data_IF_283010476409
#
_entry.id   IF_283010476409
#
_cell.length_a   1.000
_cell.length_b   1.000
_cell.length_c   1.000
_cell.angle_alpha   90.00
_cell.angle_beta   90.00
_cell.angle_gamma   90.00
#
_symmetry.space_group_name_H-M   'P 1'
#
loop_
_entity.id
_entity.type
_entity.pdbx_description
1 polymer ?
#
# COMPACT_ATOMS: atom_id res chain seq x y z
N UNK A 1 -38.15 6.21 47.12
CA UNK A 1 -36.80 6.13 47.31
C UNK A 1 -36.75 5.57 45.66
N UNK A 2 -35.90 6.48 44.83
CA UNK A 2 -35.65 5.74 43.56
C UNK A 2 -33.83 5.46 43.26
N UNK A 3 -33.53 4.80 43.03
CA UNK A 3 -32.33 4.00 42.96
C UNK A 3 -31.58 4.92 41.13
N UNK A 4 -30.87 5.68 41.22
CA UNK A 4 -30.22 5.95 39.72
C UNK A 4 -29.50 4.56 39.35
N UNK A 5 -29.24 3.88 38.58
CA UNK A 5 -28.55 2.91 38.30
C UNK A 5 -27.74 3.82 37.20
N UNK A 6 -26.49 4.05 37.21
CA UNK A 6 -25.34 4.99 36.29
C UNK A 6 -24.40 3.72 35.56
N UNK A 7 -24.99 3.90 34.42
CA UNK A 7 -24.66 3.27 33.36
C UNK A 7 -23.00 3.74 32.80
N UNK A 8 -22.12 3.08 33.33
CA UNK A 8 -21.17 3.44 32.83
C UNK A 8 -20.36 2.72 31.79
N UNK A 9 -20.31 3.51 30.76
CA UNK A 9 -20.10 3.09 29.50
C UNK A 9 -18.44 2.58 29.32
N UNK A 10 -18.22 1.80 29.22
CA UNK A 10 -16.47 1.15 29.18
C UNK A 10 -16.07 1.11 27.82
N UNK A 11 -15.21 2.51 27.79
CA UNK A 11 -14.87 2.98 26.09
C UNK A 11 -13.35 2.35 26.31
N UNK A 12 -13.50 0.41 25.69
CA UNK A 12 -12.38 -0.18 25.63
C UNK A 12 -11.57 0.29 24.67
N UNK A 13 -10.67 1.48 24.80
CA UNK A 13 -9.59 2.09 23.37
C UNK A 13 -8.73 0.90 23.27
N UNK A 14 -9.25 0.59 22.23
CA UNK A 14 -8.66 -0.54 21.53
C UNK A 14 -6.96 -0.28 21.17
N UNK A 15 -5.86 -0.08 22.23
CA UNK A 15 -4.28 0.22 22.02
C UNK A 15 -4.40 -1.33 20.43
N UNK A 16 -4.00 -1.21 19.69
CA UNK A 16 -3.34 -1.97 18.92
C UNK A 16 -1.94 -1.63 19.30
N UNK A 17 -1.06 -2.21 20.07
CA UNK A 17 -0.15 -2.72 20.45
C UNK A 17 0.48 -3.48 18.65
N UNK A 18 1.18 -2.59 17.79
CA UNK A 18 2.05 -2.76 17.10
C UNK A 18 3.38 -3.71 17.51
N UNK A 19 2.87 -5.15 17.81
CA UNK A 19 4.10 -5.93 18.46
C UNK A 19 5.29 -5.82 17.51
N UNK A 20 6.23 -5.23 17.94
CA UNK A 20 7.66 -4.60 17.34
C UNK A 20 8.87 -5.87 16.91
N UNK A 21 7.93 -6.81 17.32
CA UNK A 21 9.06 -8.61 16.54
C UNK A 21 7.95 -9.13 15.88
N UNK A 22 7.14 -9.40 15.32
CA UNK A 22 6.33 -10.59 14.71
C UNK A 22 6.27 -10.43 13.00
N UNK A 23 7.13 -11.58 12.92
CA UNK A 23 7.77 -11.37 11.63
C UNK A 23 6.68 -11.43 9.94
N UNK A 24 5.49 -11.78 10.79
CA UNK A 24 4.16 -11.57 10.01
C UNK A 24 3.23 -10.74 10.67
N UNK A 25 2.38 -9.81 10.26
CA UNK A 25 1.28 -9.08 10.35
C UNK A 25 -0.34 -9.69 9.88
N UNK A 26 -0.90 -10.05 10.38
CA UNK A 26 -1.94 -10.82 9.41
C UNK A 26 -3.19 -9.16 9.84
N UNK A 27 -3.70 -8.47 8.52
CA UNK A 27 -4.02 -7.94 8.59
C UNK A 27 -6.08 -7.99 8.68
N UNK A 28 -6.54 -6.96 9.18
CA UNK A 28 -8.08 -7.04 9.45
C UNK A 28 -8.69 -7.23 7.78
N UNK A 29 -10.04 -8.28 7.38
CA UNK A 29 -10.28 -7.85 6.35
C UNK A 29 -10.89 -6.58 5.55
N UNK A 30 -10.69 -6.36 4.10
CA UNK A 30 -11.19 -5.10 3.67
C UNK A 30 -12.56 -4.85 3.84
N UNK A 31 -13.13 -4.25 4.09
CA UNK A 31 -14.08 -3.96 4.38
C UNK A 31 -14.64 -2.97 2.53
N UNK A 32 -15.45 -3.96 1.94
CA UNK A 32 -15.94 -3.66 0.19
C UNK A 32 -17.31 -2.70 0.28
N UNK A 33 -17.95 -2.43 1.23
CA UNK A 33 -19.26 -1.80 1.45
C UNK A 33 -19.33 -0.41 1.47
N UNK A 34 -17.82 0.24 2.03
CA UNK A 34 -17.64 1.93 2.84
C UNK A 34 -17.24 2.59 1.41
N UNK A 35 -17.44 3.27 1.71
CA UNK A 35 -16.64 4.77 0.94
C UNK A 35 -17.77 5.29 -0.17
N UNK A 36 -17.02 6.25 -1.34
CA UNK A 36 -18.04 7.23 -1.77
C UNK A 36 -18.23 6.15 -2.95
N UNK A 37 -18.90 6.92 -3.81
CA UNK A 37 -19.65 5.89 -5.16
C UNK A 37 -18.30 6.31 -6.04
N UNK A 38 -17.74 5.18 -7.08
CA UNK A 38 -17.03 5.27 -7.64
C UNK A 38 -16.49 6.39 -8.66
N UNK A 39 -17.60 7.24 -9.33
CA UNK A 39 -17.85 8.54 -10.07
C UNK A 39 -17.36 9.41 -9.38
N UNK A 40 -17.57 9.75 -8.37
CA UNK A 40 -17.14 10.68 -6.96
C UNK A 40 -16.10 10.57 -6.80
N UNK A 41 -15.48 9.48 -6.69
CA UNK A 41 -13.38 9.18 -6.67
C UNK A 41 -13.30 9.47 -7.65
N UNK A 42 -13.81 9.08 -8.73
CA UNK A 42 -12.78 9.07 -10.33
C UNK A 42 -12.94 10.97 -10.25
N UNK A 43 -14.41 11.82 -10.08
CA UNK A 43 -13.82 12.83 -10.23
C UNK A 43 -12.85 13.94 -8.96
N UNK A 44 -13.06 13.43 -7.64
CA UNK A 44 -12.17 14.00 -6.53
C UNK A 44 -10.67 13.55 -7.00
N UNK A 45 -10.12 12.29 -7.14
CA UNK A 45 -9.09 12.12 -7.37
C UNK A 45 -8.06 12.98 -7.81
N UNK A 46 -7.10 13.25 -6.82
CA UNK A 46 -6.61 14.50 -6.75
C UNK A 46 -4.70 13.57 -6.62
N UNK A 47 -3.74 14.45 -6.90
CA UNK A 47 -2.29 14.34 -6.68
C UNK A 47 -2.00 15.43 -5.75
N UNK A 48 -1.87 14.75 -4.45
CA UNK A 48 -1.44 15.49 -3.06
C UNK A 48 -0.34 15.08 -2.50
N UNK A 49 0.47 15.94 -2.16
CA UNK A 49 2.33 15.53 -1.52
C UNK A 49 1.91 16.15 -0.44
N UNK A 50 1.19 16.40 0.53
CA UNK A 50 1.27 17.53 1.52
C UNK A 50 0.90 16.20 2.69
N UNK A 51 1.54 15.54 3.06
CA UNK A 51 1.74 14.94 4.07
C UNK A 51 1.39 14.79 5.72
N UNK A 52 0.29 14.68 7.07
CA UNK A 52 0.32 14.41 7.82
C UNK A 52 1.09 12.83 8.22
N UNK A 53 1.75 13.42 9.69
CA UNK A 53 2.59 12.49 10.07
C UNK A 53 1.55 11.62 10.74
N UNK A 54 0.26 11.29 11.10
CA UNK A 54 -0.72 10.76 11.75
C UNK A 54 -0.37 9.58 11.47
N UNK A 55 -0.46 8.68 11.97
CA UNK A 55 -0.41 6.77 11.40
C UNK A 55 -1.52 5.93 11.36
N UNK A 56 -1.69 5.66 10.13
CA UNK A 56 -3.18 5.18 9.13
C UNK A 56 -3.36 3.95 10.22
N UNK A 57 -4.51 3.67 10.40
CA UNK A 57 -5.28 2.77 11.36
C UNK A 57 -4.77 1.53 10.50
N UNK A 58 -4.93 -0.11 10.99
CA UNK A 58 -4.62 -1.03 10.74
C UNK A 58 -5.94 -1.32 9.80
N UNK A 59 -6.74 -1.23 9.58
CA UNK A 59 -7.99 -1.18 8.92
C UNK A 59 -8.04 -0.65 7.18
N UNK A 60 -7.06 0.95 7.56
CA UNK A 60 -6.68 1.40 6.23
C UNK A 60 -5.85 0.87 5.57
N UNK A 61 -4.49 0.59 6.61
CA UNK A 61 -3.72 -0.38 5.85
C UNK A 61 -3.93 -1.42 4.88
N UNK A 62 -4.43 -2.47 5.44
CA UNK A 62 -5.28 -3.63 4.88
C UNK A 62 -6.40 -2.79 3.61
N UNK A 63 -6.91 -1.97 3.69
CA UNK A 63 -7.90 -1.47 2.48
C UNK A 63 -7.19 -1.18 1.33
N UNK A 64 -5.66 -0.48 1.32
CA UNK A 64 -5.15 0.40 0.82
C UNK A 64 -4.43 -1.10 0.01
N UNK A 65 -3.83 -1.97 0.70
CA UNK A 65 -3.01 -3.53 -0.35
C UNK A 65 -3.72 -4.16 -0.85
N UNK A 66 -5.19 -4.26 -0.24
CA UNK A 66 -5.85 -4.93 -1.23
C UNK A 66 -6.58 -4.54 -2.12
N UNK A 67 -7.17 -3.35 -1.92
CA UNK A 67 -7.21 -2.72 -3.51
C UNK A 67 -6.13 -2.41 -4.33
N UNK A 68 -5.31 -2.57 -4.43
CA UNK A 68 -3.51 -2.33 -5.01
C UNK A 68 -3.39 -3.86 -5.66
N UNK A 69 -3.29 -4.37 -4.09
CA UNK A 69 -3.02 -6.44 -4.76
C UNK A 69 -3.60 -7.41 -4.73
N UNK A 70 -4.89 -6.98 -3.60
CA UNK A 70 -5.80 -8.08 -3.07
C UNK A 70 -6.17 -8.96 -4.09
N UNK A 71 -6.54 -10.49 -3.44
CA UNK A 71 -7.32 -11.50 -4.24
C UNK A 71 -8.55 -10.93 -4.26
N UNK A 72 -9.34 -11.01 -5.25
CA UNK A 72 -10.99 -11.07 -5.09
C UNK A 72 -11.38 -12.30 -5.59
N UNK A 73 -11.09 -13.32 -6.08
CA UNK A 73 -11.72 -14.70 -6.85
C UNK A 73 -11.37 -16.24 -6.33
N UNK A 74 -11.80 -16.49 -5.94
CA UNK A 74 -11.42 -18.41 -5.72
C UNK A 74 -10.24 -18.89 -6.62
N UNK A 75 -10.19 -18.15 -8.10
CA UNK A 75 -8.97 -19.18 -8.98
C UNK A 75 -7.82 -18.12 -8.72
N UNK A 76 -7.74 -17.08 -7.52
CA UNK A 76 -6.49 -16.59 -7.18
C UNK A 76 -6.58 -15.40 -7.86
N UNK A 77 -7.31 -14.58 -8.91
CA UNK A 77 -6.71 -13.60 -9.44
C UNK A 77 -7.12 -12.34 -8.66
N UNK A 78 -6.58 -10.94 -8.97
CA UNK A 78 -6.18 -10.17 -8.28
C UNK A 78 -7.28 -8.80 -9.13
N UNK A 79 -7.11 -7.79 -7.94
CA UNK A 79 -8.10 -6.60 -8.02
C UNK A 79 -7.36 -6.13 -9.42
N UNK A 80 -6.32 -6.46 -9.74
CA UNK A 80 -5.59 -5.85 -11.02
C UNK A 80 -5.38 -6.81 -11.89
N UNK A 81 -5.25 -6.12 -13.36
CA UNK A 81 -5.11 -7.24 -14.51
C UNK A 81 -3.44 -7.41 -14.47
N UNK A 82 -3.24 -8.46 -15.32
CA UNK A 82 -2.05 -8.50 -15.33
C UNK A 82 -1.94 -9.39 -16.98
N UNK A 83 -1.59 -9.05 -18.01
CA UNK A 83 -0.82 -9.83 -19.03
C UNK A 83 -1.22 -11.35 -18.88
N UNK A 84 -1.58 -11.75 -19.07
CA UNK A 84 -1.88 -13.63 -19.18
C UNK A 84 -1.72 -14.05 -18.01
N UNK A 85 -2.49 -13.41 -17.12
CA UNK A 85 -2.29 -13.70 -15.57
C UNK A 85 -0.91 -13.72 -15.20
N UNK A 86 -0.32 -13.20 -15.23
CA UNK A 86 1.02 -13.61 -14.78
C UNK A 86 1.64 -12.96 -13.47
N UNK A 87 0.70 -12.15 -12.91
CA UNK A 87 1.10 -11.87 -11.17
C UNK A 87 2.34 -11.70 -10.85
N UNK A 88 3.28 -10.69 -11.45
CA UNK A 88 4.31 -10.35 -11.68
C UNK A 88 4.66 -9.34 -10.57
N UNK A 89 3.72 -8.57 -10.10
CA UNK A 89 4.17 -8.05 -9.30
C UNK A 89 4.10 -8.03 -7.52
N UNK A 90 4.71 -7.62 -6.98
CA UNK A 90 5.22 -7.58 -5.65
C UNK A 90 4.62 -6.37 -4.61
N UNK A 91 4.40 -6.07 -4.12
CA UNK A 91 4.03 -4.68 -2.95
C UNK A 91 4.34 -5.12 -1.85
N UNK A 92 5.75 -3.83 -2.14
CA UNK A 92 6.35 -3.79 -0.47
C UNK A 92 5.99 -2.59 0.20
N UNK A 93 6.11 -2.57 1.45
CA UNK A 93 5.10 -1.57 2.44
C UNK A 93 5.97 -0.88 3.37
N UNK A 94 6.58 0.25 3.08
CA UNK A 94 7.39 0.91 3.91
C UNK A 94 6.72 2.12 5.16
N UNK A 95 6.84 1.52 6.23
CA UNK A 95 6.39 2.67 7.44
C UNK A 95 7.71 2.80 8.16
N UNK A 96 7.12 3.71 9.45
CA UNK A 96 8.30 3.93 10.41
C UNK A 96 9.04 3.04 10.94
N UNK A 97 8.53 2.01 11.16
CA UNK A 97 8.99 0.54 12.08
C UNK A 97 9.47 -0.16 10.92
N UNK A 98 9.51 -0.05 9.74
CA UNK A 98 10.51 -1.46 8.81
C UNK A 98 9.67 -1.18 7.61
N UNK A 99 10.07 -2.04 6.60
CA UNK A 99 9.95 -2.63 5.18
C UNK A 99 8.75 -4.08 4.92
N UNK A 100 7.99 -4.32 4.69
CA UNK A 100 7.03 -4.95 4.58
C UNK A 100 6.90 -5.56 3.23
N UNK A 101 6.96 -7.05 2.95
CA UNK A 101 6.09 -7.69 1.72
C UNK A 101 4.46 -7.81 1.75
N UNK A 102 3.84 -7.36 1.40
CA UNK A 102 2.66 -8.21 1.25
C UNK A 102 2.48 -9.38 0.76
N UNK A 103 1.45 -10.44 1.61
CA UNK A 103 1.46 -11.43 1.12
C UNK A 103 -0.32 -12.01 0.94
N UNK A 104 -0.46 -11.38 -0.11
CA UNK A 104 -2.14 -11.29 -0.82
C UNK A 104 -3.13 -12.81 -0.62
N UNK A 105 -2.11 -13.87 -0.55
CA UNK A 105 -2.67 -15.43 -0.48
C UNK A 105 -3.67 -15.00 1.42
N UNK A 106 -2.84 -14.57 1.83
CA UNK A 106 -3.25 -14.59 3.69
C UNK A 106 -3.43 -13.47 4.32
N UNK A 107 -3.76 -12.25 3.22
CA UNK A 107 -3.75 -10.68 3.49
C UNK A 107 -2.91 -10.43 4.87
N UNK A 108 -1.88 -10.20 4.36
CA UNK A 108 -0.96 -10.44 5.59
C UNK A 108 0.18 -9.28 5.07
N UNK A 109 1.36 -8.70 6.28
CA UNK A 109 2.52 -8.08 6.23
C UNK A 109 3.49 -8.95 6.21
N UNK A 110 4.51 -9.58 5.87
CA UNK A 110 6.14 -10.43 6.12
C UNK A 110 7.23 -9.11 6.70
N UNK A 111 7.72 -9.30 7.68
CA UNK A 111 8.71 -8.27 7.58
C UNK A 111 9.59 -8.66 7.08
N UNK A 112 10.28 -7.51 6.07
CA UNK A 112 11.47 -7.83 5.34
C UNK A 112 12.53 -7.01 5.99
N UNK A 113 12.58 -6.00 6.58
CA UNK A 113 13.37 -5.56 7.36
C UNK A 113 13.03 -4.64 8.05
N UNK A 114 13.97 -3.87 9.60
CA UNK A 114 13.65 -3.29 10.66
C UNK A 114 14.24 -2.08 10.01
N UNK A 115 12.96 -0.85 10.76
CA UNK A 115 13.96 0.39 10.55
C UNK A 115 13.28 1.38 9.55
N UNK A 116 13.17 2.65 9.80
CA UNK A 116 12.57 3.74 8.72
C UNK A 116 13.28 4.00 7.31
N UNK A 117 13.14 3.73 6.25
CA UNK A 117 13.46 3.37 5.30
C UNK A 117 12.94 4.37 3.79
N UNK A 118 11.49 4.75 4.39
CA UNK A 118 10.53 6.05 3.55
C UNK A 118 11.54 6.62 3.16
N UNK A 119 12.35 7.41 3.63
CA UNK A 119 13.08 8.71 2.89
C UNK A 119 13.95 7.99 1.52
N UNK A 120 13.89 6.67 1.44
CA UNK A 120 14.56 6.53 0.29
C UNK A 120 13.82 5.46 -0.57
N UNK A 121 12.27 6.13 -0.46
CA UNK A 121 11.43 5.52 -1.53
C UNK A 121 11.62 6.61 -2.58
N UNK A 122 12.23 7.68 -2.86
CA UNK A 122 11.84 9.10 -3.55
C UNK A 122 13.07 10.19 -3.46
N UNK A 123 12.99 11.17 -4.20
CA UNK A 123 14.19 12.17 -3.57
C UNK A 123 13.31 13.13 -2.96
N UNK A 124 11.91 13.15 -3.50
CA UNK A 124 11.27 13.87 -2.68
C UNK A 124 11.20 14.06 -0.91
N UNK A 125 11.17 15.15 -0.35
CA UNK A 125 11.20 14.90 1.26
C UNK A 125 9.77 14.46 1.52
N UNK A 126 8.77 14.82 1.04
CA UNK A 126 7.45 14.13 1.48
C UNK A 126 7.53 12.40 1.92
N UNK A 127 7.83 11.86 1.23
CA UNK A 127 7.70 10.56 1.61
C UNK A 127 8.23 10.04 2.78
N UNK A 128 9.55 10.57 3.66
CA UNK A 128 9.24 10.57 4.91
C UNK A 128 8.02 10.79 5.84
N UNK A 129 7.30 11.90 5.23
CA UNK A 129 6.28 12.37 6.26
C UNK A 129 5.19 11.80 6.14
N UNK A 130 4.77 11.38 4.78
CA UNK A 130 3.85 10.03 4.91
C UNK A 130 3.94 8.88 5.66
N UNK A 131 2.83 8.07 6.39
CA UNK A 131 3.24 7.13 7.51
C UNK A 131 3.33 5.74 7.00
N UNK A 132 2.89 5.77 5.32
CA UNK A 132 3.40 4.89 4.30
C UNK A 132 3.83 4.85 3.34
N UNK A 133 4.48 4.13 2.53
CA UNK A 133 4.74 4.32 1.15
C UNK A 133 4.82 2.62 0.81
N UNK A 134 4.24 2.48 -0.80
CA UNK A 134 3.89 1.28 -1.42
C UNK A 134 5.23 1.55 -2.24
N UNK A 135 6.08 0.44 -2.39
CA UNK A 135 7.17 0.08 -3.63
C UNK A 135 6.51 -1.05 -4.51
N UNK A 136 6.21 -0.71 -5.96
CA UNK A 136 5.88 -1.59 -6.55
C UNK A 136 7.16 -1.72 -7.82
N UNK A 137 7.19 -3.47 -7.07
CA UNK A 137 8.34 -4.16 -7.95
C UNK A 137 7.56 -5.28 -9.03
N UNK A 138 8.57 -5.47 -9.72
CA UNK A 138 7.90 -6.37 -11.02
C UNK A 138 8.81 -7.03 -11.65
N UNK A 139 8.59 -8.73 -11.49
CA UNK A 139 9.69 -9.43 -12.24
C UNK A 139 9.25 -9.07 -13.38
N UNK A 140 10.17 -8.44 -13.99
CA UNK A 140 10.46 -8.44 -15.68
C UNK A 140 10.72 -9.57 -16.79
N UNK A 141 11.45 -10.97 -16.63
CA UNK A 141 10.68 -12.75 -16.83
C UNK A 141 9.89 -12.42 -17.09
N UNK A 142 8.82 -12.43 -16.03
CA UNK A 142 7.34 -12.81 -15.99
C UNK A 142 6.50 -12.28 -16.88
N UNK A 143 7.10 -11.07 -17.51
CA UNK A 143 5.95 -9.94 -18.48
C UNK A 143 6.17 -10.05 -20.15
N UNK A 144 7.80 -9.92 -20.27
CA UNK A 144 8.19 -10.12 -21.29
C UNK A 144 9.56 -10.56 -21.84
N UNK A 145 9.70 -10.56 -22.77
CA UNK A 145 10.89 -11.19 -23.71
C UNK A 145 12.15 -10.23 -24.33
N UNK A 146 11.37 -9.32 -24.44
CA UNK A 146 12.14 -8.22 -25.20
C UNK A 146 12.05 -6.89 -24.05
N UNK A 147 12.91 -5.66 -23.95
CA UNK A 147 12.92 -4.78 -22.39
C UNK A 147 11.52 -3.84 -22.80
N UNK A 148 11.24 -3.29 -24.23
CA UNK A 148 10.07 -2.92 -24.44
C UNK A 148 8.83 -3.75 -23.75
N UNK A 149 8.49 -4.75 -24.14
CA UNK A 149 7.38 -5.58 -23.59
C UNK A 149 7.32 -5.74 -21.70
N UNK A 150 8.18 -5.78 -21.12
CA UNK A 150 8.98 -5.77 -19.99
C UNK A 150 8.75 -4.07 -19.52
N UNK A 151 8.86 -3.09 -20.09
CA UNK A 151 8.84 -2.06 -19.52
C UNK A 151 7.16 -1.97 -19.70
N UNK A 152 6.68 -2.25 -20.82
CA UNK A 152 5.26 -1.79 -21.17
C UNK A 152 4.29 -2.14 -20.22
N UNK A 153 4.42 -3.98 -19.60
CA UNK A 153 3.42 -4.39 -19.01
C UNK A 153 3.68 -4.09 -17.43
N UNK A 154 5.12 -4.05 -17.56
CA UNK A 154 5.15 -3.53 -15.61
C UNK A 154 4.89 -2.19 -15.66
N UNK A 155 5.38 -1.27 -16.09
CA UNK A 155 4.35 0.07 -16.21
C UNK A 155 2.74 -0.17 -15.86
N UNK A 156 2.19 -1.04 -16.66
CA UNK A 156 0.65 -0.67 -16.96
C UNK A 156 0.29 -1.31 -15.55
N UNK A 157 1.19 -2.22 -15.09
CA UNK A 157 -0.02 -3.43 -14.18
C UNK A 157 0.89 -2.79 -12.97
N UNK A 158 1.76 -2.24 -12.65
CA UNK A 158 2.19 -0.99 -11.28
C UNK A 158 0.93 -0.04 -11.64
N UNK A 159 0.95 0.80 -12.73
CA UNK A 159 -0.35 2.02 -12.50
C UNK A 159 -1.42 1.48 -12.97
N UNK A 160 -2.07 0.38 -12.94
CA UNK A 160 -3.44 0.13 -12.38
C UNK A 160 -3.42 -0.27 -10.86
N UNK A 161 -2.60 -0.71 -10.59
CA UNK A 161 -2.94 -0.75 -9.16
C UNK A 161 -2.53 0.49 -8.49
N UNK A 162 -1.64 1.10 -8.91
CA UNK A 162 -1.43 2.94 -8.81
C UNK A 162 -2.54 3.40 -8.59
N UNK A 163 -3.54 3.50 -9.41
CA UNK A 163 -4.42 3.95 -9.84
C UNK A 163 -5.62 3.50 -8.95
N UNK A 164 -6.08 2.20 -8.69
CA UNK A 164 -6.61 1.84 -7.36
C UNK A 164 -6.52 2.74 -6.60
N UNK A 165 -5.00 2.64 -6.02
CA UNK A 165 -4.97 3.38 -4.73
C UNK A 165 -5.50 4.37 -4.60
N UNK A 166 -5.22 5.07 -5.87
CA UNK A 166 -5.85 6.82 -5.90
C UNK A 166 -6.85 6.99 -5.67
N UNK A 167 -8.02 5.78 -6.16
CA UNK A 167 -9.36 5.97 -6.26
C UNK A 167 -9.73 5.60 -4.50
N UNK A 168 -9.03 4.70 -3.85
CA UNK A 168 -9.17 4.52 -2.82
C UNK A 168 -8.81 5.71 -2.07
N UNK A 169 -7.85 6.40 -2.05
CA UNK A 169 -7.25 7.49 -1.39
C UNK A 169 -8.41 8.62 -1.36
N UNK A 170 -9.04 9.06 -2.56
CA UNK A 170 -10.32 9.57 -3.10
C UNK A 170 -11.43 9.55 -1.75
N UNK A 171 -11.48 7.88 -1.91
CA UNK A 171 -12.64 7.74 -0.91
C UNK A 171 -12.73 8.13 0.03
N UNK A 172 -11.17 7.90 0.65
CA UNK A 172 -11.02 7.70 2.47
C UNK A 172 -10.46 9.08 3.03
N UNK A 173 -10.63 10.12 1.91
CA UNK A 173 -10.23 11.11 1.87
C UNK A 173 -8.75 11.45 2.51
N UNK A 174 -7.96 10.38 1.84
CA UNK A 174 -6.68 10.55 1.98
C UNK A 174 -5.65 11.57 1.07
N UNK A 175 -4.34 11.47 1.37
CA UNK A 175 -3.42 12.23 -0.05
C UNK A 175 -2.41 10.98 0.09
N UNK A 176 -2.03 10.62 -2.15
CA UNK A 176 -1.38 10.33 -2.75
C UNK A 176 -0.68 10.70 -3.26
N UNK A 177 0.47 10.33 -3.92
CA UNK A 177 0.79 10.52 -5.20
C UNK A 177 1.94 9.16 -5.59
N UNK A 178 1.69 9.09 -7.10
CA UNK A 178 2.62 8.26 -7.27
C UNK A 178 3.69 8.71 -7.91
N UNK A 179 4.98 8.10 -7.62
CA UNK A 179 6.86 8.80 -8.04
C UNK A 179 7.15 7.96 -8.92
N UNK A 180 7.60 8.41 -10.01
CA UNK A 180 8.86 7.52 -11.02
C UNK A 180 10.04 8.12 -10.75
N UNK A 181 10.26 9.17 -9.92
CA UNK A 181 11.31 9.64 -9.85
C UNK A 181 11.97 9.02 -8.38
N UNK A 182 12.99 8.18 -8.84
CA UNK A 182 13.47 7.26 -7.42
C UNK A 182 15.00 6.35 -7.73
N UNK A 183 15.66 6.56 -6.30
CA UNK A 183 16.52 5.59 -6.92
C UNK A 183 16.75 4.38 -7.16
N UNK A 184 16.42 3.21 -8.28
CA UNK A 184 15.82 2.40 -8.11
C UNK A 184 16.51 0.89 -7.48
N UNK A 185 17.83 1.45 -8.02
CA UNK A 185 19.28 0.50 -7.42
C UNK A 185 19.42 0.94 -6.27
N UNK A 186 19.44 2.04 -5.70
CA UNK A 186 19.62 2.06 -3.85
C UNK A 186 18.13 0.94 -3.25
N UNK A 187 17.17 1.88 -3.62
CA UNK A 187 15.60 0.70 -3.29
C UNK A 187 16.10 -0.79 -3.92
N UNK A 188 16.82 -1.70 -4.79
CA UNK A 188 16.85 -2.93 -4.88
C UNK A 188 17.87 -3.25 -4.03
N UNK A 189 18.94 -2.35 -3.14
CA UNK A 189 20.26 -2.73 -2.98
C UNK A 189 19.13 -3.29 -1.06
N UNK A 190 17.89 -2.28 -0.63
CA UNK A 190 18.07 -2.52 0.21
C UNK A 190 16.46 -3.33 0.94
N UNK A 191 15.91 -3.52 -0.63
CA UNK A 191 15.11 -5.25 -0.52
C UNK A 191 15.59 -6.24 -0.95
N UNK A 192 17.20 -6.50 -1.25
CA UNK A 192 17.75 -7.49 -1.93
C UNK A 192 17.01 -7.96 -2.76
N UNK A 193 16.34 -7.27 -3.94
CA UNK A 193 16.11 -7.77 -5.02
C UNK A 193 16.99 -8.91 -5.73
N UNK A 194 16.04 -9.65 -6.86
CA UNK A 194 16.76 -10.25 -7.56
C UNK A 194 17.17 -9.68 -8.98
N UNK A 195 18.01 -10.33 -9.83
CA UNK A 195 18.34 -9.44 -10.63
C UNK A 195 17.36 -8.88 -11.25
N UNK A 196 16.53 -9.88 -11.60
CA UNK A 196 15.73 -9.62 -12.81
C UNK A 196 14.07 -8.88 -12.37
N UNK A 197 14.12 -8.42 -11.25
CA UNK A 197 13.11 -7.58 -10.43
C UNK A 197 13.33 -6.28 -10.51
N UNK A 198 12.82 -5.20 -10.90
CA UNK A 198 12.78 -4.13 -10.59
C UNK A 198 11.98 -2.94 -9.99
N UNK A 199 12.45 -1.59 -9.48
CA UNK A 199 10.77 -1.21 -8.41
C UNK A 199 10.61 -0.18 -10.10
N UNK A 200 9.26 -0.13 -9.87
CA UNK A 200 8.77 0.54 -11.03
C UNK A 200 8.25 1.85 -10.48
N UNK A 201 7.54 2.00 -9.45
CA UNK A 201 7.07 2.96 -8.46
C UNK A 201 6.82 2.83 -7.11
N UNK A 202 6.74 4.42 -6.60
CA UNK A 202 6.89 4.67 -5.07
C UNK A 202 5.56 5.25 -5.49
N UNK A 203 4.43 4.89 -4.18
CA UNK A 203 3.35 5.54 -3.35
C UNK A 203 3.10 6.12 -2.00
N UNK A 204 3.58 6.84 -1.87
CA UNK A 204 3.14 7.28 -0.39
C UNK A 204 1.55 7.58 -0.45
N UNK A 205 1.38 7.24 1.21
CA UNK A 205 -0.20 7.10 1.35
C UNK A 205 -0.25 7.99 2.70
N UNK A 206 -1.28 9.19 3.37
CA UNK A 206 -1.37 9.32 4.39
C UNK A 206 -2.66 10.17 4.32
N UNK A 207 -2.73 10.86 5.68
CA UNK A 207 -4.17 12.10 5.93
C UNK A 207 -3.34 13.06 5.20
N UNK A 208 -4.08 13.64 4.41
CA UNK A 208 -3.30 15.33 3.89
C UNK A 208 -3.42 16.42 5.05
N UNK A 209 -2.05 16.67 5.12
CA UNK A 209 -1.76 17.74 6.20
C UNK A 209 -2.61 19.43 6.08
N UNK A 210 -3.12 19.89 6.65
CA UNK A 210 -3.33 21.56 7.14
C UNK A 210 -3.11 22.31 6.56
#
# INVERSE_FOLDING_TARGET
MKKNALFVACFMLGAVLYAGNAKEIILPKADLTSGKPLMQCIASRATQRKFSTKALPPQIISEILFVADGITRKDGRKTVPTARNKQNQSLYVFTADGIYLYNNKKHSMILVKKGDYRKDCGYQSFHQKAPLVLVFVSDMKAVGDTAELQALYAGNHSGSASQNVYLYAASKGLATVVCGMLDREAIKKILNLKKDQMVIFSQPVGYPAR
#
